data_IF_584032828252
#
_entry.id   IF_584032828252
#
_cell.length_a   1.000
_cell.length_b   1.000
_cell.length_c   1.000
_cell.angle_alpha   90.00
_cell.angle_beta   90.00
_cell.angle_gamma   90.00
#
_symmetry.space_group_name_H-M   'P 1'
#
loop_
_entity.id
_entity.type
_entity.pdbx_description
1 polymer ?
#
# COMPACT_ATOMS: atom_id res chain seq x y z
N UNK A 1 35.80 5.84 -16.79
CA UNK A 1 35.26 5.35 -17.66
C UNK A 1 33.46 4.83 -17.26
N UNK A 2 32.40 6.07 -17.33
CA UNK A 2 31.12 5.34 -16.68
C UNK A 2 30.65 4.11 -17.52
N UNK A 3 30.31 3.37 -16.95
CA UNK A 3 29.44 1.97 -17.13
C UNK A 3 28.23 2.29 -18.14
N UNK A 4 28.34 1.57 -19.49
CA UNK A 4 26.98 1.98 -20.46
C UNK A 4 25.22 1.85 -19.88
N UNK A 5 25.27 1.30 -18.74
CA UNK A 5 24.39 1.47 -18.06
C UNK A 5 23.38 2.97 -18.17
N UNK A 6 24.68 3.80 -17.62
CA UNK A 6 24.31 5.14 -16.98
C UNK A 6 23.72 5.79 -18.48
N UNK A 7 24.16 5.72 -19.62
CA UNK A 7 23.45 6.62 -20.38
C UNK A 7 22.18 6.05 -21.27
N UNK A 8 22.05 4.90 -20.88
CA UNK A 8 20.88 4.60 -21.19
C UNK A 8 19.09 4.90 -20.94
N UNK A 9 19.52 4.92 -19.40
CA UNK A 9 18.48 5.23 -18.00
C UNK A 9 18.44 7.12 -18.43
N UNK A 10 19.52 7.38 -18.34
CA UNK A 10 19.83 8.91 -18.58
C UNK A 10 18.84 9.51 -19.85
N UNK A 11 19.20 8.58 -21.11
CA UNK A 11 18.39 8.83 -22.38
C UNK A 11 16.83 8.70 -22.12
N UNK A 12 15.96 7.64 -21.22
CA UNK A 12 14.38 7.27 -20.93
C UNK A 12 14.37 8.33 -20.05
N UNK A 13 15.25 8.65 -19.06
CA UNK A 13 14.59 9.90 -18.31
C UNK A 13 14.75 11.49 -19.32
N UNK A 14 15.34 11.85 -19.74
CA UNK A 14 15.18 12.62 -20.79
C UNK A 14 14.04 12.58 -21.63
N UNK A 15 13.46 11.61 -22.44
CA UNK A 15 12.48 11.28 -23.23
C UNK A 15 11.38 11.16 -22.67
N UNK A 16 10.87 10.69 -20.97
CA UNK A 16 9.99 10.93 -20.20
C UNK A 16 9.70 12.94 -20.07
N UNK A 17 10.55 13.25 -19.63
CA UNK A 17 10.76 15.79 -19.18
C UNK A 17 10.30 15.41 -20.23
N UNK A 18 10.69 15.64 -21.54
CA UNK A 18 10.27 15.90 -22.79
C UNK A 18 8.85 15.07 -23.02
N UNK A 19 8.10 14.24 -23.08
CA UNK A 19 6.60 13.89 -23.46
C UNK A 19 6.06 14.78 -22.15
N UNK A 20 6.22 14.94 -21.13
CA UNK A 20 5.22 15.32 -20.14
C UNK A 20 5.39 17.12 -20.80
N UNK A 21 6.64 17.76 -20.91
CA UNK A 21 6.76 18.74 -21.88
C UNK A 21 5.54 18.73 -22.95
N UNK A 22 6.03 18.07 -23.63
CA UNK A 22 5.40 18.23 -25.34
C UNK A 22 3.71 18.09 -25.15
N UNK A 23 2.95 16.79 -24.61
CA UNK A 23 1.45 16.52 -24.04
C UNK A 23 0.73 17.98 -23.52
N UNK A 24 1.80 19.03 -22.82
CA UNK A 24 0.96 19.80 -22.57
C UNK A 24 1.13 21.14 -23.11
N UNK A 25 2.27 21.43 -24.32
CA UNK A 25 2.73 22.11 -25.08
C UNK A 25 1.46 21.78 -26.77
N UNK A 26 1.05 20.26 -26.20
CA UNK A 26 0.05 19.71 -27.62
C UNK A 26 -1.20 20.13 -27.40
N UNK A 27 -1.46 19.92 -26.04
CA UNK A 27 -2.99 20.30 -25.70
C UNK A 27 -3.22 21.88 -25.95
N UNK A 28 -2.34 22.71 -25.48
CA UNK A 28 -2.50 23.88 -25.60
C UNK A 28 -2.31 24.67 -26.91
N UNK A 29 -2.15 23.65 -27.86
CA UNK A 29 -2.04 24.32 -29.80
C UNK A 29 -3.01 23.23 -30.32
N UNK A 30 -3.20 22.03 -29.75
CA UNK A 30 -4.75 21.23 -30.27
C UNK A 30 -5.84 21.86 -30.44
N UNK A 31 -5.97 22.98 -29.35
CA UNK A 31 -7.23 24.18 -29.55
C UNK A 31 -7.33 24.85 -30.41
N UNK A 32 -6.07 24.86 -31.49
CA UNK A 32 -5.98 26.14 -32.24
C UNK A 32 -6.01 25.33 -33.41
N UNK A 33 -5.76 24.27 -33.44
CA UNK A 33 -5.11 23.52 -34.89
C UNK A 33 -6.19 22.00 -35.07
N UNK A 34 -7.91 22.71 -35.05
CA UNK A 34 -9.16 21.71 -36.02
C UNK A 34 -9.28 21.82 -36.44
N UNK A 35 -8.46 21.97 -38.13
CA UNK A 35 -9.08 21.76 -39.24
C UNK A 35 -8.72 20.70 -40.47
N UNK A 36 -7.51 20.35 -40.09
CA UNK A 36 -6.69 19.16 -40.68
C UNK A 36 -7.20 17.88 -40.47
N UNK A 37 -8.19 17.45 -41.18
CA UNK A 37 -8.06 15.47 -40.83
C UNK A 37 -6.70 14.84 -40.77
N UNK A 38 -5.76 15.29 -41.52
CA UNK A 38 -4.00 14.85 -41.67
C UNK A 38 -3.53 14.83 -40.31
N UNK A 39 -3.36 16.03 -39.56
CA UNK A 39 -2.98 16.35 -38.52
C UNK A 39 -3.53 15.40 -36.82
N UNK A 40 -4.98 15.01 -37.03
CA UNK A 40 -5.77 14.24 -36.34
C UNK A 40 -5.60 12.74 -36.33
N UNK A 41 -5.29 12.80 -37.69
CA UNK A 41 -4.66 10.65 -38.21
C UNK A 41 -3.05 10.27 -37.72
N UNK A 42 -2.26 12.03 -38.06
CA UNK A 42 -0.82 11.60 -37.59
C UNK A 42 -0.64 11.59 -36.33
N UNK A 43 -1.70 12.14 -35.32
CA UNK A 43 -1.58 12.16 -33.73
C UNK A 43 -2.31 10.75 -33.33
N UNK A 44 -3.36 10.29 -33.87
CA UNK A 44 -3.28 9.09 -33.73
C UNK A 44 -2.51 7.94 -33.94
N UNK A 45 -2.17 8.10 -34.81
CA UNK A 45 -1.07 7.43 -35.53
C UNK A 45 0.48 7.37 -34.27
N UNK A 46 0.60 8.30 -33.75
CA UNK A 46 1.49 8.96 -32.87
C UNK A 46 1.14 7.90 -31.37
N UNK A 47 -0.04 8.31 -31.05
CA UNK A 47 -0.50 7.52 -29.73
C UNK A 47 -0.47 5.98 -29.90
N UNK A 48 -0.70 5.66 -31.04
CA UNK A 48 -1.07 4.10 -31.48
C UNK A 48 1.07 3.52 -31.30
N UNK A 49 2.05 4.46 -31.66
CA UNK A 49 3.50 4.05 -31.87
C UNK A 49 3.56 4.00 -30.27
N UNK A 50 3.20 4.83 -29.58
CA UNK A 50 3.50 5.47 -28.14
C UNK A 50 3.21 3.84 -27.52
N UNK A 51 1.88 3.52 -27.81
CA UNK A 51 1.33 2.64 -27.09
C UNK A 51 2.11 1.17 -27.31
N UNK A 52 2.53 1.40 -28.63
CA UNK A 52 3.43 -0.12 -28.96
C UNK A 52 4.59 -0.35 -28.11
N UNK A 53 4.96 0.91 -28.37
CA UNK A 53 6.03 1.15 -27.34
C UNK A 53 6.66 1.15 -25.83
N UNK A 54 5.00 1.59 -25.43
CA UNK A 54 4.88 1.18 -23.63
C UNK A 54 4.51 0.09 -23.45
N UNK A 55 3.24 -0.07 -24.63
CA UNK A 55 2.90 -1.28 -23.77
C UNK A 55 3.65 -2.53 -23.26
N UNK A 56 4.83 -2.85 -23.88
CA UNK A 56 5.70 -4.65 -23.31
C UNK A 56 5.95 -3.57 -21.40
N UNK A 57 6.76 -2.46 -21.44
CA UNK A 57 7.10 -1.73 -20.35
C UNK A 57 5.50 -1.84 -19.27
N UNK A 58 4.73 -1.43 -19.61
CA UNK A 58 3.12 -1.42 -19.05
C UNK A 58 2.82 -3.28 -18.32
N UNK A 59 3.21 -4.39 -19.84
CA UNK A 59 2.75 -5.03 -18.96
C UNK A 59 3.57 -6.31 -18.74
N UNK A 60 4.87 -5.62 -18.63
CA UNK A 60 6.32 -6.24 -17.94
C UNK A 60 5.89 -5.89 -15.76
N UNK A 61 4.98 -4.65 -16.11
CA UNK A 61 4.61 -4.45 -14.78
C UNK A 61 3.90 -5.10 -13.77
N UNK A 62 2.67 -5.62 -14.79
CA UNK A 62 1.48 -6.71 -14.59
C UNK A 62 1.98 -8.23 -14.44
N UNK A 63 2.89 -8.42 -15.14
CA UNK A 63 3.44 -9.33 -15.16
C UNK A 63 4.66 -9.78 -13.84
N UNK A 64 4.77 -8.50 -13.28
CA UNK A 64 5.75 -8.83 -12.30
C UNK A 64 5.35 -10.17 -11.55
N UNK A 65 4.02 -9.54 -10.80
CA UNK A 65 3.41 -10.64 -9.51
C UNK A 65 3.12 -11.67 -10.17
N UNK A 66 2.73 -12.02 -11.05
CA UNK A 66 2.32 -13.27 -12.16
C UNK A 66 3.41 -14.23 -12.08
N UNK A 67 4.04 -13.29 -12.58
CA UNK A 67 6.01 -13.92 -12.79
C UNK A 67 6.34 -14.80 -11.29
N UNK A 68 6.47 -13.57 -10.72
CA UNK A 68 7.15 -14.13 -9.31
C UNK A 68 6.58 -15.31 -8.58
N UNK A 69 4.92 -15.13 -8.54
CA UNK A 69 3.91 -16.33 -8.44
C UNK A 69 4.29 -17.64 -8.94
N UNK A 70 4.40 -17.33 -10.20
CA UNK A 70 4.42 -18.54 -11.37
C UNK A 70 6.19 -19.50 -10.96
N UNK A 71 7.41 -18.62 -10.30
CA UNK A 71 8.27 -18.56 -9.70
C UNK A 71 8.40 -19.25 -8.43
N UNK A 72 7.26 -19.42 -7.98
CA UNK A 72 7.18 -19.74 -6.65
C UNK A 72 7.67 -18.83 -5.55
N UNK A 73 7.82 -17.50 -5.87
CA UNK A 73 8.73 -16.61 -4.96
C UNK A 73 7.71 -15.77 -4.26
N UNK A 74 6.44 -15.31 -4.95
CA UNK A 74 5.39 -14.98 -4.13
C UNK A 74 4.22 -15.79 -3.97
N UNK A 75 3.49 -16.36 -2.79
CA UNK A 75 1.93 -17.01 -2.10
C UNK A 75 1.38 -15.89 -1.87
N UNK A 76 0.10 -16.17 -2.20
CA UNK A 76 -0.73 -14.79 -2.19
C UNK A 76 -1.59 -15.65 -0.87
N UNK A 77 -1.47 -14.57 -0.02
CA UNK A 77 -2.40 -14.99 1.22
C UNK A 77 -3.92 -13.75 1.19
N UNK A 78 -4.70 -14.83 0.47
CA UNK A 78 -6.09 -14.77 0.23
C UNK A 78 -7.00 -15.38 0.69
N UNK A 79 -8.35 -15.63 0.80
CA UNK A 79 -9.52 -16.31 1.39
C UNK A 79 -9.21 -17.96 0.82
N UNK A 80 -8.24 -18.25 0.06
CA UNK A 80 -7.96 -19.95 -0.29
C UNK A 80 -6.60 -20.28 0.61
N UNK A 81 -6.15 -19.48 1.48
CA UNK A 81 -4.79 -19.60 2.44
C UNK A 81 -5.12 -20.82 3.28
N UNK A 82 -4.22 -21.86 3.10
CA UNK A 82 -4.32 -22.81 3.64
C UNK A 82 -3.87 -22.83 5.02
N UNK A 83 -4.91 -22.17 6.42
CA UNK A 83 -4.32 -22.72 7.94
C UNK A 83 -4.08 -23.70 8.02
N UNK A 84 -2.62 -23.80 8.96
CA UNK A 84 -2.82 -25.04 9.77
C UNK A 84 -3.89 -25.03 10.79
N UNK A 85 -4.11 -26.43 11.65
CA UNK A 85 -5.27 -27.07 12.33
C UNK A 85 -4.82 -25.81 13.53
N UNK A 86 -3.67 -25.55 13.95
CA UNK A 86 -3.29 -24.63 15.10
C UNK A 86 -4.11 -23.31 14.73
N UNK A 87 -3.62 -22.88 13.82
CA UNK A 87 -4.05 -21.56 13.71
C UNK A 87 -5.47 -21.52 13.12
N UNK A 88 -6.45 -22.33 12.65
CA UNK A 88 -7.62 -22.21 12.95
C UNK A 88 -8.15 -22.77 14.22
N UNK A 89 -7.78 -23.53 15.22
CA UNK A 89 -7.94 -23.35 16.15
C UNK A 89 -8.04 -22.14 17.22
N UNK A 90 -6.99 -21.30 16.95
CA UNK A 90 -6.87 -20.08 17.80
C UNK A 90 -7.93 -18.72 17.18
N UNK A 91 -8.10 -18.84 15.86
CA UNK A 91 -9.47 -18.23 15.71
C UNK A 91 -10.88 -18.51 16.62
N UNK A 92 -10.63 -19.78 17.04
CA UNK A 92 -12.03 -20.29 17.61
C UNK A 92 -11.88 -19.84 19.27
N UNK A 93 -10.94 -19.22 19.62
CA UNK A 93 -11.00 -18.31 21.11
C UNK A 93 -12.03 -17.64 21.71
N UNK A 94 -12.37 -17.40 22.35
CA UNK A 94 -12.60 -16.11 23.01
C UNK A 94 -11.65 -15.08 23.33
N UNK A 95 -11.64 -14.04 23.04
CA UNK A 95 -10.50 -12.82 23.83
C UNK A 95 -11.17 -12.68 24.76
N UNK A 96 -10.13 -12.17 25.29
CA UNK A 96 -10.42 -11.45 26.63
C UNK A 96 -10.34 -10.49 26.86
N UNK A 97 -11.99 -9.73 26.73
CA UNK A 97 -12.52 -8.30 26.48
C UNK A 97 -13.69 -7.85 27.15
N UNK A 98 -13.98 -6.98 27.25
CA UNK A 98 -15.44 -6.51 28.36
C UNK A 98 -15.28 -4.49 27.45
N UNK A 99 -16.59 -4.66 27.57
CA UNK A 99 -17.03 -3.30 27.38
C UNK A 99 -16.25 -1.97 27.23
N UNK A 100 -15.95 -2.06 28.68
CA UNK A 100 -14.46 -1.01 29.53
C UNK A 100 -13.46 -1.34 28.45
N UNK A 101 -12.90 -2.21 27.25
CA UNK A 101 -11.52 -1.85 26.28
C UNK A 101 -11.85 -1.51 25.48
N UNK A 102 -13.18 -0.96 24.85
CA UNK A 102 -13.31 -0.22 23.61
C UNK A 102 -13.41 1.17 23.80
N UNK A 103 -12.30 1.94 23.88
CA UNK A 103 -12.44 3.24 23.46
C UNK A 103 -12.47 3.88 22.22
N UNK A 104 -12.18 4.91 21.88
CA UNK A 104 -12.59 6.06 20.61
C UNK A 104 -12.66 5.05 19.20
N UNK A 105 -14.01 5.08 18.62
CA UNK A 105 -13.80 4.80 17.44
C UNK A 105 -13.05 5.68 16.29
N UNK A 106 -11.96 4.64 15.87
CA UNK A 106 -11.52 5.37 14.76
C UNK A 106 -11.68 5.32 13.46
N UNK A 107 -12.58 3.91 12.74
CA UNK A 107 -13.25 3.46 11.58
C UNK A 107 -14.49 2.95 11.74
N UNK A 108 -15.36 3.16 11.06
CA UNK A 108 -16.62 2.50 11.05
C UNK A 108 -17.23 2.31 9.95
N UNK A 109 -16.32 1.47 8.45
CA UNK A 109 -16.40 1.49 7.00
C UNK A 109 -16.52 0.02 7.35
N UNK A 110 -17.72 -0.54 5.93
CA UNK A 110 -17.24 -1.47 5.59
C UNK A 110 -17.88 -2.95 6.42
N UNK A 111 -18.53 -2.84 7.29
CA UNK A 111 -18.54 -3.66 8.48
C UNK A 111 -17.73 -4.04 9.17
N UNK A 112 -16.25 -3.70 9.14
CA UNK A 112 -15.28 -3.55 9.75
C UNK A 112 -15.71 -1.87 10.74
N UNK A 113 -14.76 -2.07 11.69
CA UNK A 113 -15.11 -1.04 13.38
C UNK A 113 -13.90 -1.57 14.00
N UNK A 114 -12.98 0.02 14.00
CA UNK A 114 -11.46 0.14 14.46
C UNK A 114 -11.52 0.85 15.79
N UNK A 115 -11.39 0.36 16.62
CA UNK A 115 -11.36 1.02 17.95
C UNK A 115 -9.86 1.28 18.35
N UNK A 116 -9.68 2.75 18.85
CA UNK A 116 -8.88 2.65 20.38
C UNK A 116 -8.78 2.17 21.10
N UNK A 117 -8.10 1.07 21.49
CA UNK A 117 -7.84 0.63 23.48
C UNK A 117 -8.14 1.47 24.36
N UNK A 118 -9.25 0.84 24.99
CA UNK A 118 -9.51 2.54 26.10
C UNK A 118 -8.10 2.46 27.03
N UNK A 119 -7.92 3.61 27.72
CA UNK A 119 -7.03 3.92 28.47
C UNK A 119 -7.34 3.05 30.10
N UNK A 120 -6.62 2.18 30.39
CA UNK A 120 -7.13 1.31 31.69
C UNK A 120 -5.53 1.00 32.56
N UNK A 121 -6.17 0.82 33.34
CA UNK A 121 -4.91 0.55 34.08
C UNK A 121 -4.14 -0.84 33.96
N UNK A 122 -2.77 -1.02 33.91
CA UNK A 122 -2.54 -2.74 32.94
C UNK A 122 -2.02 -2.29 31.97
N UNK A 123 -1.97 -3.79 31.23
CA UNK A 123 -1.52 -3.99 30.02
C UNK A 123 -2.25 -5.37 29.31
N UNK A 124 -2.53 -5.75 28.27
CA UNK A 124 -3.24 -6.38 27.22
C UNK A 124 -2.66 -7.24 26.75
N UNK A 125 -2.13 -8.75 27.17
CA UNK A 125 -0.88 -9.45 26.97
C UNK A 125 0.44 -8.52 26.84
N UNK A 126 0.40 -8.12 28.17
CA UNK A 126 2.17 -7.65 28.33
C UNK A 126 2.13 -5.66 27.33
N UNK A 127 1.44 -5.53 26.90
CA UNK A 127 1.36 -4.38 25.81
C UNK A 127 0.76 -3.35 26.62
N UNK A 128 0.91 -2.24 26.76
CA UNK A 128 0.70 -1.09 27.07
C UNK A 128 -0.80 -0.33 26.14
N UNK A 129 -2.01 -0.50 26.59
CA UNK A 129 -3.56 -0.61 26.12
C UNK A 129 -3.44 0.55 25.60
N UNK A 130 -2.57 1.99 25.48
CA UNK A 130 -3.10 2.92 24.91
C UNK A 130 -2.21 2.51 23.64
N UNK A 131 -1.42 1.61 23.15
CA UNK A 131 -0.21 1.11 21.92
C UNK A 131 -0.97 0.13 21.05
N UNK A 132 -2.61 0.19 21.20
CA UNK A 132 -3.35 -1.00 20.94
C UNK A 132 -4.18 -0.63 20.31
N UNK A 133 -4.62 -1.22 18.88
CA UNK A 133 -6.02 -0.84 18.46
C UNK A 133 -6.73 -2.01 18.69
N UNK A 134 -8.35 -1.98 18.70
CA UNK A 134 -9.16 -3.41 18.35
C UNK A 134 -9.70 -3.70 17.30
N UNK A 135 -9.84 -4.56 16.15
CA UNK A 135 -10.32 -4.18 14.80
C UNK A 135 -11.48 -5.40 15.04
N UNK A 136 -12.78 -5.10 14.70
CA UNK A 136 -13.30 -5.80 14.78
C UNK A 136 -14.07 -6.44 13.11
N UNK A 137 -14.39 -7.30 13.16
CA UNK A 137 -14.61 -8.17 11.60
C UNK A 137 -15.90 -7.88 11.13
N UNK A 138 -16.03 -8.17 9.68
CA UNK A 138 -17.85 -8.56 9.66
C UNK A 138 -17.55 -10.52 10.00
N UNK A 139 -19.20 -11.08 10.67
CA UNK A 139 -19.02 -11.92 10.96
C UNK A 139 -18.91 -12.99 9.78
N UNK A 140 -19.25 -12.58 8.63
CA UNK A 140 -19.25 -13.92 7.42
C UNK A 140 -17.83 -13.69 6.75
N UNK A 141 -17.01 -12.95 7.32
CA UNK A 141 -15.40 -12.66 6.53
C UNK A 141 -14.68 -13.38 7.63
N UNK A 142 -14.46 -14.82 7.18
CA UNK A 142 -13.28 -15.66 7.93
C UNK A 142 -12.06 -15.56 6.96
N UNK A 143 -12.01 -15.57 5.47
CA UNK A 143 -10.73 -15.58 5.11
C UNK A 143 -9.57 -14.60 4.51
N UNK A 144 -10.26 -13.65 4.41
CA UNK A 144 -9.72 -12.78 4.83
C UNK A 144 -8.96 -11.40 5.76
N UNK A 145 -10.12 -11.91 6.92
CA UNK A 145 -9.19 -11.87 8.06
C UNK A 145 -8.12 -12.21 8.53
N UNK A 146 -8.25 -14.02 8.08
CA UNK A 146 -6.99 -15.03 7.80
C UNK A 146 -5.93 -14.19 7.35
N UNK A 147 -5.79 -13.86 6.24
CA UNK A 147 -4.74 -13.16 5.70
C UNK A 147 -4.02 -11.91 6.13
N UNK A 148 -5.30 -11.19 6.63
CA UNK A 148 -4.33 -10.43 7.30
C UNK A 148 -4.05 -10.43 8.86
N UNK A 149 -4.49 -11.37 9.76
CA UNK A 149 -3.72 -12.00 10.72
C UNK A 149 -2.55 -12.42 10.36
N UNK A 150 -2.38 -13.27 9.14
CA UNK A 150 -1.06 -13.84 9.27
C UNK A 150 0.29 -12.99 8.83
N UNK A 151 -0.22 -11.96 7.86
CA UNK A 151 0.64 -10.85 7.51
C UNK A 151 1.36 -9.69 8.91
N UNK A 152 0.07 -9.67 9.86
CA UNK A 152 0.82 -8.67 11.36
C UNK A 152 1.53 -9.28 12.00
N UNK A 153 1.11 -11.14 11.85
CA UNK A 153 2.06 -11.95 12.73
C UNK A 153 3.50 -12.11 11.93
N UNK A 154 3.82 -11.74 10.84
CA UNK A 154 5.06 -11.92 9.97
C UNK A 154 5.25 -10.37 10.14
N UNK A 155 5.15 -9.32 10.27
CA UNK A 155 5.39 -7.79 10.35
C UNK A 155 5.90 -7.47 11.53
N UNK A 156 5.58 -8.32 12.97
CA UNK A 156 5.44 -8.29 14.70
C UNK A 156 4.14 -7.14 15.09
N UNK A 157 2.85 -7.29 14.20
CA UNK A 157 2.00 -6.18 14.89
C UNK A 157 0.82 -6.68 15.02
N UNK A 158 0.62 -7.84 14.79
CA UNK A 158 -0.21 -8.41 16.07
C UNK A 158 -0.08 -9.06 16.96
N UNK A 159 -1.49 -8.60 17.94
CA UNK A 159 -1.01 -8.76 19.48
C UNK A 159 -1.83 -9.97 19.78
N UNK A 160 -3.18 -10.04 19.59
CA UNK A 160 -4.10 -11.29 19.59
C UNK A 160 -5.31 -11.35 18.65
N UNK A 161 -5.40 -12.63 18.61
CA UNK A 161 -6.85 -12.73 17.94
C UNK A 161 -7.80 -13.87 17.91
N UNK A 162 -9.29 -13.53 17.95
CA UNK A 162 -10.28 -14.40 18.04
C UNK A 162 -11.67 -14.17 18.04
N UNK A 163 -12.81 -14.65 19.17
CA UNK A 163 -14.08 -14.27 18.44
C UNK A 163 -14.12 -13.11 19.96
N UNK A 164 -14.67 -12.17 19.68
CA UNK A 164 -14.91 -10.69 20.58
C UNK A 164 -16.25 -11.43 21.75
N UNK A 165 -15.98 -11.51 22.61
CA UNK A 165 -17.23 -12.35 23.56
C UNK A 165 -18.19 -10.71 24.00
N UNK A 166 -18.28 -9.32 23.41
CA UNK A 166 -19.11 -8.55 23.50
C UNK A 166 -19.60 -8.27 22.30
N UNK A 167 -19.25 -8.35 20.61
CA UNK A 167 -19.61 -8.13 19.93
C UNK A 167 -20.29 -9.28 18.97
N UNK A 168 -19.72 -10.48 19.67
CA UNK A 168 -19.71 -11.83 19.11
C UNK A 168 -19.55 -11.96 17.45
N UNK A 169 -17.97 -11.31 17.26
CA UNK A 169 -17.62 -11.03 15.86
C UNK A 169 -15.76 -11.49 15.92
N UNK A 170 -15.36 -12.11 15.27
CA UNK A 170 -14.07 -12.02 14.82
C UNK A 170 -13.40 -10.71 15.15
N UNK A 171 -12.30 -10.78 15.85
CA UNK A 171 -11.29 -9.89 16.38
C UNK A 171 -9.87 -9.54 16.23
N UNK A 172 -9.47 -8.79 15.74
CA UNK A 172 -7.78 -8.94 15.57
C UNK A 172 -7.55 -7.52 16.65
N UNK A 173 -6.39 -7.33 17.79
CA UNK A 173 -5.72 -6.58 18.66
C UNK A 173 -4.45 -6.67 18.22
N UNK A 174 -4.23 -5.48 17.67
CA UNK A 174 -2.99 -5.37 17.36
C UNK A 174 -2.11 -4.30 17.38
N UNK A 175 -0.80 -3.61 17.61
CA UNK A 175 -0.04 -2.53 17.74
C UNK A 175 -0.70 -1.59 17.02
N UNK A 176 -1.01 -0.35 17.51
CA UNK A 176 -1.09 0.81 17.08
C UNK A 176 -0.22 1.66 16.49
N UNK A 177 -0.05 2.18 15.18
CA UNK A 177 0.80 2.64 14.67
C UNK A 177 0.84 4.09 14.79
N UNK A 178 1.59 4.88 14.76
CA UNK A 178 2.29 6.26 14.85
C UNK A 178 1.72 7.05 13.44
N UNK A 179 1.27 8.05 13.82
CA UNK A 179 1.10 9.18 12.53
C UNK A 179 -0.58 9.23 11.94
N UNK A 180 -0.61 9.80 10.81
CA UNK A 180 -1.95 10.15 10.18
C UNK A 180 -1.68 9.84 9.48
N UNK A 181 -3.20 9.63 8.74
CA UNK A 181 -3.33 9.88 6.94
C UNK A 181 -3.12 11.00 6.68
N UNK A 182 -2.48 10.95 5.34
CA UNK A 182 -2.32 12.45 5.06
C UNK A 182 -3.08 13.81 4.93
N UNK A 183 -4.52 13.37 4.35
CA UNK A 183 -5.57 14.07 4.48
C UNK A 183 -5.54 14.57 5.49
N UNK A 184 -5.46 14.33 6.76
CA UNK A 184 -5.86 14.39 7.84
C UNK A 184 -4.60 15.41 8.27
N UNK A 185 -3.34 16.12 8.08
CA UNK A 185 -2.32 16.48 8.39
C UNK A 185 -2.65 18.14 8.06
N UNK A 186 -1.87 18.85 9.29
CA UNK A 186 -2.47 20.49 9.26
C UNK A 186 -1.48 20.74 7.92
N UNK A 187 -0.32 20.30 7.92
CA UNK A 187 0.52 20.54 6.84
C UNK A 187 0.08 20.21 5.74
N UNK A 188 -0.86 19.00 4.75
CA UNK A 188 -1.38 19.05 3.77
C UNK A 188 -2.48 20.10 3.64
N UNK A 189 -3.81 20.22 4.72
CA UNK A 189 -4.81 20.86 4.31
C UNK A 189 -4.07 22.82 4.63
N UNK A 190 -3.07 23.04 4.90
CA UNK A 190 -2.76 24.10 5.01
C UNK A 190 -1.71 24.37 3.21
N UNK A 191 -1.55 23.44 2.96
CA UNK A 191 -0.48 23.35 1.51
C UNK A 191 -1.44 23.51 0.68
N UNK A 192 -1.00 24.55 -0.82
CA UNK A 192 -1.12 24.70 -1.97
C UNK A 192 -0.95 23.46 -2.70
N UNK A 193 -1.70 23.95 -4.30
CA UNK A 193 -1.46 22.38 -5.03
C UNK A 193 -0.19 22.06 -5.11
N UNK A 194 0.58 22.76 -5.56
CA UNK A 194 2.50 22.21 -5.55
C UNK A 194 2.95 21.32 -4.36
N UNK A 195 2.58 22.34 -3.75
CA UNK A 195 3.14 21.77 -2.10
C UNK A 195 2.18 20.18 -1.39
N UNK A 196 0.74 20.25 -1.89
CA UNK A 196 -0.18 18.89 -1.45
C UNK A 196 0.42 17.79 -2.99
N UNK A 197 0.90 18.57 -3.82
CA UNK A 197 1.50 17.50 -4.91
C UNK A 197 2.91 16.80 -4.56
N UNK A 198 3.53 17.61 -4.18
CA UNK A 198 4.68 17.33 -3.11
C UNK A 198 4.52 16.02 -2.18
N UNK A 199 3.89 16.70 -1.28
CA UNK A 199 3.47 15.77 -0.08
C UNK A 199 2.87 14.58 -0.61
N UNK A 200 1.83 14.32 -1.03
CA UNK A 200 1.06 13.28 -1.51
C UNK A 200 2.57 12.15 -2.48
N UNK A 201 3.36 12.74 -3.20
CA UNK A 201 4.47 12.10 -4.10
C UNK A 201 5.77 11.47 -3.33
N UNK A 202 6.01 12.55 -1.78
CA UNK A 202 6.43 11.67 -0.83
C UNK A 202 6.06 10.72 -0.38
N UNK A 203 4.90 10.88 0.27
CA UNK A 203 4.36 9.79 0.94
C UNK A 203 4.28 8.53 0.23
N UNK A 204 3.67 8.91 -1.33
CA UNK A 204 3.70 7.29 -2.08
C UNK A 204 5.01 6.53 -1.96
N UNK A 205 6.49 7.97 -2.00
CA UNK A 205 7.89 7.58 -2.03
C UNK A 205 7.97 6.87 -1.28
N UNK A 206 7.93 6.91 0.32
CA UNK A 206 8.05 6.46 1.88
C UNK A 206 7.26 5.11 1.79
N UNK A 207 6.16 5.35 1.45
CA UNK A 207 4.97 4.53 1.74
C UNK A 207 5.59 2.99 0.40
N UNK A 208 6.05 2.99 -0.54
CA UNK A 208 6.61 2.03 -1.65
C UNK A 208 7.85 1.62 -1.29
N UNK A 209 8.43 2.80 -0.60
CA UNK A 209 9.77 2.16 -0.10
C UNK A 209 9.69 1.05 1.19
N UNK A 210 8.69 1.64 2.43
CA UNK A 210 8.47 0.54 3.34
C UNK A 210 7.92 -0.44 3.24
N UNK A 211 7.06 -0.66 1.95
CA UNK A 211 6.47 -1.84 1.38
C UNK A 211 7.44 -2.95 0.79
N UNK A 212 8.71 -2.33 0.41
CA UNK A 212 9.49 -2.89 -0.19
C UNK A 212 10.48 -3.79 0.26
N UNK A 213 10.76 -2.80 1.78
CA UNK A 213 11.26 -3.22 2.79
C UNK A 213 10.84 -4.22 3.86
N UNK A 214 9.90 -4.06 3.90
CA UNK A 214 8.94 -5.67 4.62
C UNK A 214 9.26 -6.80 3.96
N UNK A 215 9.06 -6.81 2.28
CA UNK A 215 9.10 -7.60 1.84
C UNK A 215 10.48 -8.18 1.80
N UNK A 216 11.28 -7.72 1.34
CA UNK A 216 12.83 -8.02 1.86
C UNK A 216 13.20 -8.41 3.31
N UNK A 217 13.13 -7.69 4.46
CA UNK A 217 13.45 -8.12 5.55
C UNK A 217 12.30 -8.46 6.41
N UNK A 218 10.87 -9.02 6.33
CA UNK A 218 9.99 -9.81 6.44
C UNK A 218 9.00 -10.45 5.91
N UNK A 219 9.22 -10.81 4.75
CA UNK A 219 9.17 -11.81 3.94
C UNK A 219 7.45 -11.89 3.70
N UNK A 220 6.84 -10.67 3.32
CA UNK A 220 5.33 -10.02 3.41
C UNK A 220 5.24 -8.43 2.71
N UNK A 221 4.48 -8.70 1.30
CA UNK A 221 4.62 -7.73 0.44
C UNK A 221 3.00 -7.27 0.81
N UNK A 222 3.08 -6.00 0.92
CA UNK A 222 1.50 -4.95 1.37
C UNK A 222 1.33 -4.67 0.17
N UNK A 223 -0.05 -5.19 -0.92
CA UNK A 223 -0.20 -5.10 -1.91
C UNK A 223 -0.99 -3.63 -2.41
N UNK A 224 -1.00 -3.26 -1.21
CA UNK A 224 -2.48 -2.00 -0.91
C UNK A 224 -1.75 -0.59 -0.76
N UNK A 225 -0.56 -0.07 -0.90
CA UNK A 225 0.52 1.00 -0.87
C UNK A 225 -0.54 2.02 -0.69
N UNK A 226 -1.91 2.82 -0.97
CA UNK A 226 -2.11 3.44 -1.65
C UNK A 226 -2.57 4.38 -0.11
N UNK A 227 -2.23 6.02 -0.36
CA UNK A 227 -3.01 6.70 0.65
C UNK A 227 -3.67 6.73 1.67
N UNK A 228 -4.44 6.02 2.02
CA UNK A 228 -5.45 6.06 3.06
C UNK A 228 -4.75 4.92 3.79
N UNK A 229 -4.26 4.01 3.20
CA UNK A 229 -3.47 2.94 4.36
C UNK A 229 -1.68 3.35 4.40
N UNK A 230 -1.65 4.48 4.43
CA UNK A 230 -0.10 5.06 4.61
C UNK A 230 -0.48 6.17 5.77
N UNK A 231 0.19 6.22 7.38
CA UNK A 231 0.13 7.21 8.30
C UNK A 231 1.51 7.55 8.10
N UNK A 232 1.29 9.38 8.03
CA UNK A 232 2.54 10.10 7.96
C UNK A 232 3.23 10.65 9.25
N UNK A 233 4.14 10.73 9.33
CA UNK A 233 4.91 11.46 10.33
C UNK A 233 5.52 13.27 9.68
N UNK A 234 5.26 13.76 10.17
CA UNK A 234 5.93 15.30 9.69
C UNK A 234 7.35 15.91 10.45
N UNK A 235 8.33 16.58 10.08
CA UNK A 235 9.49 17.22 10.64
C UNK A 235 9.65 18.57 9.77
N UNK A 236 9.38 19.53 10.57
CA UNK A 236 9.75 20.87 9.64
C UNK A 236 8.69 20.94 8.60
N UNK A 237 7.53 20.32 8.26
CA UNK A 237 7.00 20.47 6.85
C UNK A 237 7.45 19.44 6.22
N UNK A 238 7.64 18.34 6.39
CA UNK A 238 8.25 17.35 5.67
C UNK A 238 7.97 15.86 6.16
N UNK A 239 7.85 14.90 5.16
CA UNK A 239 7.45 14.07 5.43
C UNK A 239 8.51 13.19 5.57
N UNK A 240 8.83 12.42 7.47
CA UNK A 240 9.87 11.96 7.52
C UNK A 240 10.07 10.23 7.43
N UNK A 241 8.63 9.91 8.13
CA UNK A 241 8.67 8.59 7.83
C UNK A 241 6.98 8.47 7.79
N UNK A 242 6.56 6.97 7.35
CA UNK A 242 5.32 6.37 7.23
C UNK A 242 5.67 5.35 7.99
N UNK A 243 4.34 4.30 8.09
CA UNK A 243 3.63 3.35 8.60
C UNK A 243 2.84 3.01 7.64
N UNK A 244 2.74 1.68 7.46
CA UNK A 244 1.80 0.83 6.41
C UNK A 244 0.61 0.35 7.67
N UNK A 245 -0.66 0.61 6.97
CA UNK A 245 -1.75 -0.15 8.12
C UNK A 245 -2.49 -0.98 7.18
N UNK A 246 -3.71 -1.87 7.12
CA UNK A 246 -4.74 -2.20 6.93
C UNK A 246 -3.79 -3.18 5.81
N UNK A 247 -3.92 -4.41 6.64
CA UNK A 247 -3.54 -5.50 5.75
C UNK A 247 -4.73 -6.32 5.28
N UNK A 248 -5.90 -5.63 5.63
CA UNK A 248 -6.92 -6.82 5.36
C UNK A 248 -7.76 -6.97 3.94
N UNK A 249 -7.09 -5.70 3.30
CA UNK A 249 -8.68 -5.87 1.61
C UNK A 249 -7.33 -5.85 0.52
N UNK A 250 -7.98 -6.35 -0.58
CA UNK A 250 -6.68 -6.84 -1.51
C UNK A 250 -5.90 -8.17 -1.41
N UNK A 251 -4.65 -8.60 -1.96
CA UNK A 251 -3.77 -9.63 -2.23
C UNK A 251 -2.02 -9.46 -1.38
N UNK A 252 -2.46 -9.35 0.21
CA UNK A 252 -1.03 -9.55 0.30
C UNK A 252 -0.36 -10.99 -0.17
N UNK A 253 1.28 -10.71 0.02
CA UNK A 253 1.88 -11.44 -0.19
C UNK A 253 2.97 -12.20 0.25
N UNK A 254 3.16 -13.23 0.74
CA UNK A 254 4.07 -14.21 0.86
C UNK A 254 5.27 -13.78 0.34
N UNK A 255 6.75 -13.79 0.48
CA UNK A 255 7.79 -13.11 -0.25
C UNK A 255 8.94 -14.52 0.36
N UNK A 256 9.55 -15.25 -0.67
CA UNK A 256 10.42 -16.19 -0.62
C UNK A 256 11.49 -16.20 -1.18
N UNK A 257 12.78 -16.93 -0.49
CA UNK A 257 14.14 -17.23 -1.29
C UNK A 257 14.54 -16.10 -1.89
N UNK A 258 14.90 -15.90 -2.95
CA UNK A 258 15.44 -14.75 -4.13
C UNK A 258 14.88 -13.91 -3.85
N UNK A 259 13.49 -13.43 -3.51
CA UNK A 259 12.44 -12.26 -3.80
C UNK A 259 12.89 -11.52 -2.75
N UNK A 260 13.67 -12.48 -1.51
CA UNK A 260 13.76 -11.39 -0.05
C UNK A 260 15.43 -10.88 -0.61
N UNK A 261 15.76 -10.53 -2.00
CA UNK A 261 16.98 -9.95 -2.53
C UNK A 261 17.33 -8.71 -2.48
N UNK A 262 17.91 -7.56 -2.66
CA UNK A 262 18.34 -6.25 -2.83
C UNK A 262 18.20 -5.85 -4.13
N UNK A 263 18.13 -7.21 -4.99
CA UNK A 263 17.12 -7.07 -6.23
C UNK A 263 16.01 -6.79 -6.66
N UNK A 264 15.09 -7.57 -5.99
CA UNK A 264 13.72 -7.94 -5.67
C UNK A 264 13.06 -6.53 -5.01
N UNK A 265 14.15 -6.27 -4.27
CA UNK A 265 13.50 -4.74 -3.16
C UNK A 265 13.10 -3.54 -4.47
N UNK A 266 14.25 -3.49 -5.53
CA UNK A 266 13.66 -2.38 -6.09
C UNK A 266 12.56 -2.50 -7.10
N UNK A 267 12.52 -3.64 -7.75
CA UNK A 267 11.24 -4.46 -7.82
C UNK A 267 10.06 -4.25 -7.34
N UNK A 268 9.74 -4.48 -5.88
CA UNK A 268 8.73 -3.92 -5.11
C UNK A 268 8.49 -2.62 -5.05
N UNK A 269 9.41 -1.65 -4.61
CA UNK A 269 9.45 -0.54 -4.85
C UNK A 269 8.73 0.14 -6.05
N UNK A 270 9.65 -0.41 -7.47
CA UNK A 270 8.87 -0.08 -8.60
C UNK A 270 7.35 -0.22 -9.26
N UNK A 271 7.49 -1.69 -8.65
CA UNK A 271 5.84 -2.15 -8.93
C UNK A 271 5.22 -1.11 -8.33
N UNK A 272 5.33 -0.32 -6.64
CA UNK A 272 4.41 0.10 -6.14
C UNK A 272 4.51 1.93 -6.58
N UNK A 273 5.24 2.16 -7.31
CA UNK A 273 5.42 3.41 -7.80
C UNK A 273 4.43 3.61 -8.98
N UNK A 274 5.27 2.48 -9.64
CA UNK A 274 4.11 2.29 -10.89
C UNK A 274 2.42 2.79 -10.68
N UNK A 275 1.78 1.86 -9.29
CA UNK A 275 0.27 1.25 -8.91
C UNK A 275 0.17 3.12 -8.59
N UNK A 276 1.25 3.43 -7.71
CA UNK A 276 0.32 4.52 -6.57
C UNK A 276 1.31 6.17 -6.95
N UNK A 277 2.44 5.93 -7.81
CA UNK A 277 2.91 7.30 -7.73
C UNK A 277 2.72 8.14 -8.71
N UNK A 278 1.66 7.43 -9.44
CA UNK A 278 1.40 8.56 -10.79
C UNK A 278 0.10 9.00 -10.14
N UNK A 279 0.14 10.55 -9.95
CA UNK A 279 -0.78 10.99 -9.47
C UNK A 279 -2.19 11.23 -10.89
N UNK A 280 -3.23 10.09 -10.70
CA UNK A 280 -3.77 10.13 -11.73
C UNK A 280 -5.44 10.72 -11.00
N UNK A 281 -5.31 11.77 -10.55
CA UNK A 281 -6.18 12.75 -10.62
C UNK A 281 -6.70 12.69 -8.74
N UNK A 282 -5.35 13.70 -8.23
CA UNK A 282 -5.73 14.40 -7.10
C UNK A 282 -6.70 15.98 -7.49
#
# INVERSE_FOLDING_TARGET
MLPPLANTLFGVFIALCLFGLFTHALESKATALTTSLSVRDQFKTFVNDMKKVFNPFLRKSLGNSKYLTQKGLLEQIDDNYRYTAEESKKLSRTLHLSSSDYGQCLQNQNSAKVWRMAAGSGTYEGHGRTSLIIKSLPAQKHASTLGEIKALEIVGDLVDFGTDPVQGRPTIIMKRKTGLQLYETEEYKKANYQQKKKLAMDTARLGCMKGAQDAFHKGVWHNDNHMYNILVTFEKGAVISVELIDYGEGPNFLVYGEARSPHYMSIFYDWCIRLYGTPIGF
#
